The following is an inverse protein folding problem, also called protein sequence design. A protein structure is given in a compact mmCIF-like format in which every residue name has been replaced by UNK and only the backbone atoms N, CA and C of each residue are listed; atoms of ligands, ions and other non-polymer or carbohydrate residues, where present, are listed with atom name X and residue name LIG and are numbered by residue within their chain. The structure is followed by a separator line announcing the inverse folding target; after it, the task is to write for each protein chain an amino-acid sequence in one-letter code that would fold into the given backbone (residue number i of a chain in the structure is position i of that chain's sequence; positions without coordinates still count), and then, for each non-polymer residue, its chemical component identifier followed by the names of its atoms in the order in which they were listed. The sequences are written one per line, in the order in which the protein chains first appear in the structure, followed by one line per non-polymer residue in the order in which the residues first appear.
data_IF_742844865954
#
_entry.id   IF_742844865954
#
_cell.length_a   1.000
_cell.length_b   1.000
_cell.length_c   1.000
_cell.angle_alpha   90.00
_cell.angle_beta   90.00
_cell.angle_gamma   90.00
#
_symmetry.space_group_name_H-M   'P 1'
#
loop_
_entity.id
_entity.type
_entity.pdbx_description
1 polymer ?
#
# COMPACT_ATOMS: atom_id res chain seq x y z
N UNK A 1 2.67 -18.31 6.53
CA UNK A 1 2.36 -19.77 6.74
C UNK A 1 2.51 -20.29 5.19
N UNK A 2 1.86 -22.10 4.89
CA UNK A 2 2.00 -22.53 3.62
C UNK A 2 0.64 -23.71 3.57
N UNK A 3 -0.09 -23.49 2.66
CA UNK A 3 -1.39 -24.19 2.50
C UNK A 3 -1.37 -25.10 1.00
N UNK A 4 -1.10 -26.19 1.00
CA UNK A 4 -1.04 -26.55 -0.76
C UNK A 4 -0.21 -26.16 -1.60
N UNK A 5 1.13 -25.98 -1.13
CA UNK A 5 2.34 -25.28 -1.94
C UNK A 5 2.01 -23.83 -2.03
N UNK A 6 1.06 -23.05 -1.62
CA UNK A 6 0.17 -21.95 -1.63
C UNK A 6 0.76 -21.34 -0.27
N UNK A 7 1.42 -19.56 -0.31
CA UNK A 7 1.66 -18.92 1.01
C UNK A 7 0.22 -18.72 1.24
N UNK A 8 0.10 -18.96 2.54
CA UNK A 8 -1.26 -18.97 3.48
C UNK A 8 -1.39 -18.39 4.54
N UNK A 9 -2.49 -17.56 5.28
CA UNK A 9 -1.94 -16.68 6.52
C UNK A 9 -0.98 -15.73 6.85
N UNK A 10 -0.55 -15.53 7.81
CA UNK A 10 0.44 -14.73 7.87
C UNK A 10 1.93 -15.00 7.45
N UNK A 11 2.67 -13.97 7.04
CA UNK A 11 4.09 -14.16 6.47
C UNK A 11 4.85 -13.30 5.64
N UNK A 12 5.76 -13.68 5.86
CA UNK A 12 7.13 -12.88 5.17
C UNK A 12 7.65 -13.76 4.00
N UNK A 13 7.27 -12.32 2.45
CA UNK A 13 8.44 -12.73 1.26
C UNK A 13 8.88 -11.82 0.95
N UNK A 14 10.40 -12.54 1.12
CA UNK A 14 11.82 -11.50 0.42
C UNK A 14 12.19 -11.84 -0.93
N UNK A 15 11.96 -10.35 -1.72
CA UNK A 15 12.41 -11.05 -2.80
C UNK A 15 14.13 -10.49 -3.53
N UNK A 16 14.83 -11.10 -4.31
CA UNK A 16 16.09 -11.50 -4.60
C UNK A 16 16.41 -9.49 -5.14
N UNK A 17 15.40 -8.82 -5.36
CA UNK A 17 15.52 -7.21 -5.35
C UNK A 17 15.97 -5.90 -4.46
N UNK A 18 15.49 -6.97 -2.80
CA UNK A 18 15.32 -6.22 -1.88
C UNK A 18 14.03 -6.40 -1.39
N UNK A 19 12.89 -6.40 -2.40
CA UNK A 19 11.74 -5.63 -1.67
C UNK A 19 11.21 -7.07 -0.66
N UNK A 20 9.98 -6.59 0.57
CA UNK A 20 9.80 -7.47 1.41
C UNK A 20 8.59 -6.85 1.45
N UNK A 21 7.05 -8.19 1.53
CA UNK A 21 6.07 -8.38 1.71
C UNK A 21 6.11 -8.80 3.60
N UNK A 22 5.26 -8.33 4.24
CA UNK A 22 5.18 -8.79 5.43
C UNK A 22 3.41 -8.77 5.41
N UNK A 23 2.72 -9.89 5.77
CA UNK A 23 0.88 -9.22 5.77
C UNK A 23 0.44 -11.12 5.62
N UNK A 24 -0.81 -10.90 5.45
CA UNK A 24 -2.11 -12.03 5.36
C UNK A 24 -1.71 -12.35 3.84
N UNK A 25 -1.65 -13.77 3.45
CA UNK A 25 -1.58 -14.49 2.43
C UNK A 25 -2.69 -15.58 2.18
N UNK A 26 -3.49 -15.75 1.19
CA UNK A 26 -4.65 -16.12 0.23
C UNK A 26 -4.09 -16.78 -0.48
N UNK A 27 -3.85 -18.29 -0.94
CA UNK A 27 -3.30 -18.87 -2.14
C UNK A 27 -2.65 -18.02 -3.08
N UNK A 28 -1.71 -17.54 -2.38
CA UNK A 28 -0.71 -16.63 -2.71
C UNK A 28 -0.57 -15.54 -3.39
N UNK A 29 -1.32 -15.22 -3.00
CA UNK A 29 -2.14 -13.54 -3.12
C UNK A 29 -1.79 -12.57 -1.69
N UNK A 30 -1.62 -11.53 -1.63
CA UNK A 30 -1.67 -11.14 -0.42
C UNK A 30 -3.00 -10.08 -0.12
N UNK A 31 -3.74 -10.36 0.43
CA UNK A 31 -4.76 -10.15 1.11
C UNK A 31 -4.82 -9.33 2.83
N UNK A 32 -5.95 -8.56 2.96
CA UNK A 32 -6.00 -8.25 4.30
C UNK A 32 -5.03 -7.21 5.04
N UNK A 33 -4.04 -7.25 6.09
CA UNK A 33 -3.49 -6.20 6.31
C UNK A 33 -1.81 -6.67 6.25
N UNK A 34 -1.40 -5.88 5.09
CA UNK A 34 0.22 -6.05 5.18
C UNK A 34 1.17 -4.84 4.64
N UNK A 35 2.68 -4.37 5.34
CA UNK A 35 3.73 -4.11 5.15
C UNK A 35 4.40 -4.64 3.79
N UNK A 36 4.33 -3.38 2.57
CA UNK A 36 4.99 -3.76 1.53
C UNK A 36 6.34 -2.91 1.96
N UNK A 37 7.61 -2.89 1.06
CA UNK A 37 8.66 -2.32 1.12
C UNK A 37 8.91 -2.16 -0.14
N UNK A 38 9.34 -1.65 -0.77
CA UNK A 38 9.78 -1.67 -2.55
C UNK A 38 11.26 -1.63 -2.30
N UNK A 39 12.45 -2.04 -3.26
CA UNK A 39 13.33 -2.29 -3.01
C UNK A 39 14.19 -0.66 -3.08
N UNK A 40 13.62 0.28 -3.71
CA UNK A 40 13.63 1.99 -3.75
C UNK A 40 13.55 2.03 -2.70
N UNK A 41 12.98 2.12 -1.49
CA UNK A 41 12.87 1.98 -0.30
C UNK A 41 11.53 3.50 -0.17
N UNK A 42 10.38 2.72 -0.99
CA UNK A 42 8.88 2.78 -0.92
C UNK A 42 8.15 1.97 0.31
N UNK A 43 7.52 2.35 0.64
CA UNK A 43 6.70 1.72 1.84
C UNK A 43 5.25 2.07 1.72
N UNK A 44 4.52 0.49 1.55
CA UNK A 44 3.27 0.33 1.57
C UNK A 44 2.95 -0.41 2.79
N UNK A 45 1.64 0.19 3.45
CA UNK A 45 1.69 -0.34 5.00
C UNK A 45 -0.43 -0.24 4.69
N UNK A 46 -0.98 -0.98 4.57
CA UNK A 46 -2.32 -1.12 4.22
C UNK A 46 -2.80 -2.34 3.94
N UNK A 47 -3.90 -1.87 3.70
CA UNK A 47 -5.04 -2.99 2.96
C UNK A 47 -4.89 -3.58 1.87
N UNK A 48 -5.01 -5.27 1.77
CA UNK A 48 -4.73 -5.70 0.31
C UNK A 48 -5.81 -6.72 -0.41
N UNK A 49 -5.85 -6.97 -1.63
CA UNK A 49 -6.96 -7.56 -2.31
C UNK A 49 -6.62 -8.29 -3.58
N UNK A 50 -6.03 -9.33 -3.33
CA UNK A 50 -5.81 -9.66 -4.71
C UNK A 50 -4.18 -9.36 -5.29
N UNK A 51 -3.55 -9.00 -4.64
CA UNK A 51 -2.18 -8.26 -4.85
C UNK A 51 -2.11 -6.89 -4.94
N UNK A 52 -2.96 -6.09 -5.12
CA UNK A 52 -3.86 -4.80 -4.95
C UNK A 52 -3.76 -4.29 -3.60
N UNK A 53 -3.48 -3.21 -3.12
CA UNK A 53 -3.53 -2.19 -2.49
C UNK A 53 -4.99 -1.54 -2.45
N UNK A 54 -5.93 -2.00 -1.58
CA UNK A 54 -7.55 -2.14 -1.52
C UNK A 54 -7.72 -1.40 -0.15
N UNK A 55 -8.57 -0.25 0.41
CA UNK A 55 -9.24 -0.33 1.34
C UNK A 55 -8.15 1.29 1.96
N UNK A 56 -8.17 1.27 3.49
CA UNK A 56 -7.50 2.12 4.23
C UNK A 56 -5.29 1.48 3.89
N UNK A 57 -4.70 2.47 3.69
CA UNK A 57 -3.67 2.27 3.51
C UNK A 57 -2.97 3.99 3.57
N UNK A 58 -1.29 3.43 4.18
CA UNK A 58 -0.48 4.73 4.21
C UNK A 58 0.89 4.36 3.39
N UNK A 59 1.22 5.05 2.27
CA UNK A 59 2.18 5.23 0.92
C UNK A 59 3.37 6.05 1.74
N UNK A 60 4.30 6.01 1.75
CA UNK A 60 5.84 6.63 2.58
C UNK A 60 6.58 6.46 0.85
N UNK A 61 6.28 7.60 0.23
CA UNK A 61 7.75 7.63 -1.09
C UNK A 61 9.44 7.89 -0.17
N UNK A 62 10.14 7.02 -0.30
CA UNK A 62 11.33 7.47 -0.18
C UNK A 62 11.57 8.08 1.28
N UNK A 63 10.84 7.71 2.47
CA UNK A 63 10.88 8.53 3.80
C UNK A 63 10.29 9.74 3.49
N UNK A 64 10.06 10.13 2.64
CA UNK A 64 9.55 12.05 2.27
C UNK A 64 8.18 12.11 1.78
N UNK A 65 7.62 11.90 0.86
CA UNK A 65 5.95 12.08 0.57
C UNK A 65 5.40 10.74 1.62
N UNK A 66 4.28 11.78 1.92
CA UNK A 66 3.25 10.48 2.37
C UNK A 66 1.66 10.70 1.53
N UNK A 67 1.05 9.30 1.50
CA UNK A 67 -0.02 9.13 1.13
C UNK A 67 -0.52 8.72 2.60
N UNK A 68 -1.87 9.27 2.53
CA UNK A 68 -3.28 8.44 3.96
C UNK A 68 -4.14 8.68 3.67
N UNK A 69 -4.73 7.51 3.10
CA UNK A 69 -6.13 7.49 2.67
C UNK A 69 -6.72 6.19 2.03
N UNK A 70 -7.81 6.18 1.47
CA UNK A 70 -8.51 4.50 0.56
C UNK A 70 -7.34 4.53 -0.30
N UNK A 71 -7.79 3.41 -0.91
CA UNK A 71 -6.82 2.37 -1.85
C UNK A 71 -7.62 2.01 -2.92
N UNK A 72 -7.89 1.71 -4.04
CA UNK A 72 -8.69 1.19 -4.76
C UNK A 72 -7.82 0.52 -5.92
N UNK A 73 -7.50 -0.54 -6.37
CA UNK A 73 -6.63 -1.31 -7.05
C UNK A 73 -5.21 -0.44 -7.26
N UNK A 74 -4.53 -0.31 -6.40
CA UNK A 74 -3.64 0.46 -6.21
C UNK A 74 -3.40 1.88 -6.75
N UNK A 75 -4.50 2.51 -6.64
CA UNK A 75 -5.07 4.12 -6.84
C UNK A 75 -4.87 5.03 -5.86
N UNK A 76 -4.41 5.81 -5.79
CA UNK A 76 -5.29 6.52 -4.81
C UNK A 76 -7.19 6.56 -5.13
N UNK A 77 -7.55 6.60 -4.02
CA UNK A 77 -9.41 6.79 -3.85
C UNK A 77 -9.72 7.57 -2.59
N UNK A 78 -10.91 8.10 -2.75
CA UNK A 78 -12.00 8.66 -1.89
C UNK A 78 -11.28 9.38 -1.10
N UNK A 79 -11.66 9.45 0.21
CA UNK A 79 -10.38 10.65 1.65
C UNK A 79 -9.40 9.94 1.71
N UNK A 80 -8.35 11.31 1.32
CA UNK A 80 -6.99 11.18 1.69
C UNK A 80 -6.33 12.37 1.90
N UNK A 81 -5.08 12.35 2.71
CA UNK A 81 -3.95 12.84 3.09
C UNK A 81 -2.74 12.78 2.29
N UNK A 82 -2.48 14.24 1.75
CA UNK A 82 -0.92 14.07 0.92
C UNK A 82 -0.10 14.97 1.65
N UNK A 83 0.84 14.43 2.04
CA UNK A 83 2.40 15.45 2.69
C UNK A 83 3.05 15.29 1.97
N UNK A 84 3.65 16.23 1.50
CA UNK A 84 4.79 16.65 0.77
C UNK A 84 6.13 16.79 1.24
N UNK A 85 7.22 16.28 1.09
CA UNK A 85 8.60 16.73 1.74
C UNK A 85 9.51 18.08 1.78
N UNK A 86 8.24 19.07 1.32
CA UNK A 86 8.52 20.29 1.45
C UNK A 86 7.69 20.82 2.79
N UNK A 87 7.08 19.89 3.25
CA UNK A 87 5.71 20.44 4.21
C UNK A 87 4.50 20.75 3.35
N UNK A 88 4.37 20.52 2.40
CA UNK A 88 2.71 21.12 2.15
C UNK A 88 1.97 20.02 2.31
N UNK A 89 0.46 20.33 2.38
CA UNK A 89 -0.68 19.66 2.56
C UNK A 89 -1.46 19.74 1.42
N UNK A 90 -2.36 18.81 1.37
CA UNK A 90 -3.39 18.14 0.41
C UNK A 90 -3.98 17.26 1.36
N UNK A 91 -5.14 17.94 1.38
CA UNK A 91 -6.35 16.99 2.39
C UNK A 91 -8.19 17.12 0.96
N UNK A 92 -8.23 15.86 0.80
CA UNK A 92 -9.31 15.88 0.07
C UNK A 92 -9.76 14.98 -0.84
N UNK A 93 -10.77 14.63 -1.72
CA UNK A 93 -11.16 13.66 -2.62
C UNK A 93 -9.89 13.01 -3.67
N UNK A 94 -9.68 12.25 -3.92
CA UNK A 94 -9.18 11.31 -5.10
C UNK A 94 -9.64 10.49 -5.78
N UNK A 95 -9.47 10.73 -7.19
CA UNK A 95 -9.59 9.15 -8.00
C UNK A 95 -9.12 8.80 -9.10
N UNK A 96 -8.86 7.59 -9.15
CA UNK A 96 -8.05 6.72 -10.03
C UNK A 96 -6.42 7.36 -10.04
N UNK A 97 -6.17 7.52 -8.92
CA UNK A 97 -4.84 8.28 -8.37
C UNK A 97 -4.80 9.99 -8.46
N UNK A 98 -5.57 10.35 -8.85
CA UNK A 98 -5.76 11.76 -9.25
C UNK A 98 -6.45 12.52 -7.93
N UNK A 99 -5.80 13.78 -7.63
CA UNK A 99 -6.19 14.78 -7.00
C UNK A 99 -8.20 15.15 -7.71
N UNK A 100 -9.54 14.94 -6.91
CA UNK A 100 -10.69 14.96 -7.63
C UNK A 100 -11.38 16.11 -6.99
N UNK A 101 -11.11 16.78 -6.09
CA UNK A 101 -11.19 17.97 -5.11
C UNK A 101 -10.81 19.26 -5.81
N UNK A 102 -12.03 20.34 -5.15
CA UNK A 102 -11.39 21.75 -5.41
C UNK A 102 -10.85 21.84 -4.14
N UNK A 103 -9.05 21.66 -4.41
CA UNK A 103 -7.76 22.43 -3.31
C UNK A 103 -8.52 23.78 -3.32
#
# INVERSE_FOLDING_TARGET
QWKNNMRHGYGVHLWPDGAAYQGEWKENFAVGNGRFEHSDGDVFVGQWKGNLASGMGCYLHKGATTYQGEWQNDLQHGRGVELFAEGARYEGEFRDGQKAGNG
#
